data_IF_567315508280
#
_entry.id   IF_567315508280
#
_cell.length_a   1.000
_cell.length_b   1.000
_cell.length_c   1.000
_cell.angle_alpha   90.00
_cell.angle_beta   90.00
_cell.angle_gamma   90.00
#
_symmetry.space_group_name_H-M   'P 1'
#
loop_
_entity.id
_entity.type
_entity.pdbx_description
1 polymer ?
#
# COMPACT_ATOMS: atom_id res chain seq x y z
N UNK A 1 -2.55 -24.05 18.93
CA UNK A 1 -2.37 -24.17 17.16
C UNK A 1 -3.33 -22.80 16.79
N UNK A 2 -2.60 -21.88 16.64
CA UNK A 2 -2.92 -20.45 16.03
C UNK A 2 -3.59 -20.82 14.73
N UNK A 3 -4.78 -20.82 14.13
CA UNK A 3 -5.12 -20.91 12.90
C UNK A 3 -4.45 -20.20 11.61
N UNK A 4 -3.54 -20.20 11.00
CA UNK A 4 -3.36 -19.52 9.95
C UNK A 4 -3.94 -19.56 9.25
N UNK A 5 -5.32 -18.86 8.73
CA UNK A 5 -6.21 -18.82 7.99
C UNK A 5 -5.71 -18.23 6.31
N UNK A 6 -5.09 -19.62 5.70
CA UNK A 6 -3.77 -18.91 4.63
C UNK A 6 -5.10 -19.35 3.22
N UNK A 7 -5.34 -17.52 3.05
CA UNK A 7 -6.00 -17.46 1.57
C UNK A 7 -4.81 -17.11 0.87
N UNK A 8 -4.74 -18.17 0.04
CA UNK A 8 -3.38 -18.46 -0.97
C UNK A 8 -2.29 -17.63 -1.36
N UNK A 9 -2.34 -16.47 -0.07
CA UNK A 9 -0.73 -15.64 -0.02
C UNK A 9 0.95 -16.45 -0.61
N UNK A 10 1.08 -17.22 -0.34
CA UNK A 10 2.30 -17.86 -0.44
C UNK A 10 2.20 -18.06 -1.95
N UNK A 11 1.29 -18.53 -2.87
CA UNK A 11 1.42 -18.35 -4.14
C UNK A 11 1.67 -17.22 -4.73
N UNK A 12 1.54 -16.46 -4.33
CA UNK A 12 1.30 -14.65 -5.07
C UNK A 12 2.52 -13.74 -4.59
N UNK A 13 3.27 -14.33 -3.27
CA UNK A 13 4.57 -13.96 -2.67
C UNK A 13 4.23 -12.33 -2.23
N UNK A 14 2.83 -12.11 -1.65
CA UNK A 14 2.05 -10.99 -1.12
C UNK A 14 2.65 -10.52 0.29
N UNK A 15 3.05 -9.53 0.95
CA UNK A 15 3.91 -9.32 2.08
C UNK A 15 2.29 -8.65 3.00
N UNK A 16 1.58 -7.91 2.11
CA UNK A 16 0.45 -7.11 3.14
C UNK A 16 -0.70 -7.35 2.52
N UNK A 17 -1.48 -7.75 3.48
CA UNK A 17 -2.95 -7.58 3.00
C UNK A 17 -4.22 -7.05 3.90
N UNK A 18 -4.52 -5.91 3.79
CA UNK A 18 -5.34 -5.17 4.42
C UNK A 18 -6.76 -4.54 4.08
N UNK A 19 -7.99 -4.58 4.82
CA UNK A 19 -8.54 -4.02 4.89
C UNK A 19 -8.82 -2.68 5.53
N UNK A 20 -8.74 -1.63 4.56
CA UNK A 20 -8.83 0.24 5.17
C UNK A 20 -10.06 0.27 5.16
N UNK A 21 -10.58 1.37 6.59
CA UNK A 21 -11.81 1.82 6.36
C UNK A 21 -11.22 3.58 6.32
N UNK A 22 -11.78 4.19 5.71
CA UNK A 22 -11.59 5.32 5.57
C UNK A 22 -12.53 6.08 6.07
N UNK A 23 -12.87 7.55 6.18
CA UNK A 23 -13.92 8.35 7.23
C UNK A 23 -15.60 8.03 6.78
N UNK A 24 -15.80 7.52 5.60
CA UNK A 24 -17.32 7.04 5.18
C UNK A 24 -17.54 5.59 5.09
N UNK A 25 -18.71 4.77 4.75
CA UNK A 25 -18.54 3.52 4.16
C UNK A 25 -18.55 3.27 3.25
N UNK A 26 -18.52 3.94 2.29
CA UNK A 26 -18.11 4.37 0.56
C UNK A 26 -16.55 4.37 0.29
N UNK A 27 -15.60 4.52 1.54
CA UNK A 27 -14.15 4.60 1.46
C UNK A 27 -13.61 3.02 1.67
N UNK A 28 -13.92 2.25 2.25
CA UNK A 28 -13.08 0.76 2.75
C UNK A 28 -12.82 0.60 1.31
N UNK A 29 -11.59 -0.13 1.45
CA UNK A 29 -10.72 -0.72 0.62
C UNK A 29 -10.23 -1.54 0.87
N UNK A 30 -10.07 -2.52 -0.05
CA UNK A 30 -8.87 -4.21 -0.08
C UNK A 30 -7.51 -3.71 -0.22
N UNK A 31 -6.47 -3.36 0.42
CA UNK A 31 -5.06 -3.14 -0.61
C UNK A 31 -4.35 -4.48 -0.04
N UNK A 32 -3.62 -4.73 -0.90
CA UNK A 32 -2.48 -5.68 -1.52
C UNK A 32 -1.13 -5.19 -1.58
N UNK A 33 -0.16 -5.07 -0.56
CA UNK A 33 1.50 -4.41 -1.43
C UNK A 33 2.90 -5.93 -1.04
N UNK A 34 4.10 -5.31 -1.68
CA UNK A 34 5.12 -6.43 -1.94
C UNK A 34 6.34 -5.42 -2.23
N UNK A 35 7.23 -5.51 -1.33
CA UNK A 35 8.65 -5.03 -1.70
C UNK A 35 8.71 -5.82 -2.74
N UNK A 36 9.20 -4.94 -3.84
CA UNK A 36 9.87 -5.71 -5.60
C UNK A 36 11.77 -5.62 -5.26
N UNK A 37 12.26 -4.00 -4.26
CA UNK A 37 13.34 -4.38 -3.72
C UNK A 37 13.65 -4.67 -2.25
N UNK A 38 14.54 -4.29 -1.57
CA UNK A 38 14.41 -3.45 0.30
C UNK A 38 13.61 -2.32 0.12
N UNK A 39 13.99 -1.37 -0.69
CA UNK A 39 13.66 0.01 -1.36
C UNK A 39 12.98 0.39 -1.27
N UNK A 40 11.74 -0.21 -2.47
CA UNK A 40 10.86 -0.37 -3.26
C UNK A 40 9.90 -0.83 -2.70
N UNK A 41 8.68 -0.28 -2.20
CA UNK A 41 7.47 -1.02 -1.80
C UNK A 41 5.91 -0.62 -2.62
N UNK A 42 5.24 -1.34 -3.26
CA UNK A 42 4.19 -1.23 -4.12
C UNK A 42 3.07 -1.16 -3.56
N UNK A 43 2.31 -0.93 -3.46
CA UNK A 43 0.44 -1.17 -2.97
C UNK A 43 -0.22 -0.69 -3.95
N UNK A 44 -1.10 -1.81 -4.17
CA UNK A 44 -2.51 -2.03 -4.81
C UNK A 44 -3.46 -1.93 -4.25
N UNK A 45 -4.47 -0.85 -4.19
CA UNK A 45 -5.77 -0.64 -3.47
C UNK A 45 -6.98 -0.40 -4.44
N UNK A 46 -7.98 -1.84 -4.04
CA UNK A 46 -9.43 -1.65 -4.68
C UNK A 46 -10.51 -1.16 -3.75
N UNK A 47 -11.16 0.15 -3.58
CA UNK A 47 -12.29 -0.05 -3.24
C UNK A 47 -13.50 -0.90 -3.22
N UNK A 48 -14.09 -1.29 -2.56
CA UNK A 48 -15.19 -2.35 -2.01
C UNK A 48 -16.64 -1.63 -2.27
N UNK A 49 -16.57 -0.23 -2.22
CA UNK A 49 -17.93 -0.30 -2.45
C UNK A 49 -17.89 1.08 -4.33
N UNK A 50 -17.02 1.88 -4.42
CA UNK A 50 -16.79 2.80 -5.34
C UNK A 50 -16.16 2.49 -6.53
N UNK A 51 -15.70 1.06 -6.77
CA UNK A 51 -14.91 0.22 -8.03
C UNK A 51 -13.30 1.69 -8.28
N UNK A 52 -13.13 2.40 -7.17
CA UNK A 52 -12.06 2.62 -7.65
C UNK A 52 -10.77 2.09 -7.64
N UNK A 53 -9.54 2.12 -8.14
CA UNK A 53 -8.40 1.70 -7.76
C UNK A 53 -7.34 2.75 -7.25
N UNK A 54 -6.25 2.13 -6.57
CA UNK A 54 -4.90 3.09 -6.46
C UNK A 54 -3.95 2.32 -6.54
N UNK A 55 -2.80 2.88 -6.88
CA UNK A 55 -1.28 2.58 -6.83
C UNK A 55 -0.96 3.12 -6.29
N UNK A 56 0.01 2.79 -5.69
CA UNK A 56 1.01 3.40 -4.97
C UNK A 56 2.69 2.99 -4.70
N UNK A 57 3.35 3.84 -4.89
CA UNK A 57 4.66 2.97 -4.94
C UNK A 57 5.76 4.36 -3.76
N UNK A 58 6.20 3.73 -3.05
CA UNK A 58 7.48 4.07 -1.86
C UNK A 58 8.97 3.46 -1.98
N UNK A 59 9.49 4.97 -2.73
CA UNK A 59 10.92 4.49 -2.61
C UNK A 59 11.56 5.34 -1.59
N UNK A 60 12.64 4.29 -0.90
CA UNK A 60 13.29 5.56 0.27
C UNK A 60 14.71 5.29 -0.86
N UNK A 61 14.92 6.71 -0.91
CA UNK A 61 15.75 7.10 -1.27
C UNK A 61 17.17 7.23 -0.80
N UNK A 62 17.24 7.32 0.55
CA UNK A 62 17.65 7.09 1.49
C UNK A 62 17.22 7.10 3.02
N UNK A 63 17.68 6.30 4.01
CA UNK A 63 16.69 6.17 5.55
C UNK A 63 16.09 7.49 6.13
N UNK A 64 16.28 8.67 5.06
CA UNK A 64 15.35 9.95 5.94
C UNK A 64 14.65 10.63 4.87
N UNK A 65 14.90 9.89 3.37
CA UNK A 65 13.80 10.31 2.72
C UNK A 65 13.32 9.62 1.56
N UNK A 66 11.99 9.82 1.43
CA UNK A 66 11.10 8.72 0.93
C UNK A 66 10.47 9.61 0.03
N UNK A 67 10.44 9.00 -1.48
CA UNK A 67 9.88 9.25 -2.54
C UNK A 67 8.35 8.57 -2.57
N UNK A 68 7.16 8.94 -2.48
CA UNK A 68 6.18 8.04 -2.35
C UNK A 68 5.02 8.83 -4.36
N UNK A 69 4.75 8.06 -4.97
CA UNK A 69 4.09 8.29 -6.11
C UNK A 69 2.63 7.16 -5.96
N UNK A 70 2.00 8.13 -6.35
CA UNK A 70 0.36 7.59 -5.74
C UNK A 70 -0.75 8.00 -7.32
N UNK A 71 -1.49 6.81 -8.12
CA UNK A 71 -2.43 6.79 -9.26
C UNK A 71 -3.31 6.39 -8.88
N UNK A 72 -4.35 6.87 -9.23
CA UNK A 72 -6.02 6.16 -9.05
C UNK A 72 -6.78 7.59 -9.35
N UNK A 73 -8.22 7.65 -8.75
CA UNK A 73 -8.50 9.06 -8.84
C UNK A 73 -7.91 9.93 -8.71
N UNK A 74 -7.26 10.56 -8.34
CA UNK A 74 -5.83 11.43 -8.31
C UNK A 74 -4.37 11.03 -8.33
N UNK A 75 -3.62 11.17 -8.41
CA UNK A 75 -2.38 11.52 -9.06
C UNK A 75 -1.40 12.45 -8.07
N UNK A 76 -0.56 11.91 -7.76
CA UNK A 76 0.44 12.78 -6.76
C UNK A 76 1.75 12.24 -6.92
N UNK A 77 2.66 13.10 -6.47
CA UNK A 77 4.05 12.74 -6.48
C UNK A 77 4.52 13.58 -5.25
N UNK A 78 5.09 12.86 -3.74
CA UNK A 78 5.25 13.63 -2.55
C UNK A 78 6.76 13.01 -2.36
N UNK A 79 7.75 13.95 -1.95
CA UNK A 79 8.88 13.74 -0.85
C UNK A 79 8.89 14.09 0.07
N UNK A 80 9.13 12.83 1.11
CA UNK A 80 9.14 13.24 2.79
C UNK A 80 10.82 12.91 3.12
N UNK A 81 10.55 14.11 4.07
CA UNK A 81 12.36 14.16 4.74
C UNK A 81 12.32 14.41 5.89
N UNK A 82 12.35 13.36 6.68
CA UNK A 82 12.91 13.28 8.38
C UNK A 82 13.75 13.55 8.76
N UNK A 83 13.86 14.36 9.46
CA UNK A 83 14.75 15.24 10.26
C UNK A 83 14.20 14.26 12.22
N UNK A 84 15.36 13.64 12.57
CA UNK A 84 15.42 12.87 14.09
C UNK A 84 16.27 14.56 15.15
N UNK A 85 15.30 13.85 16.31
CA UNK A 85 15.96 15.11 17.42
C UNK A 85 16.73 14.23 18.32
#
# INVERSE_FOLDING_TARGET
GQIRNTLGLDTFGLETLGVSNGDTINSSALTIGKYLTPDIFVRYGVGLFDRQSKVAIDYSLSERIILQAESGQYQSVDLTYTVER
#
